data_IF_047483671205
#
_entry.id   IF_047483671205
#
_cell.length_a   1.000
_cell.length_b   1.000
_cell.length_c   1.000
_cell.angle_alpha   90.00
_cell.angle_beta   90.00
_cell.angle_gamma   90.00
#
_symmetry.space_group_name_H-M   'P 1'
#
loop_
_entity.id
_entity.type
_entity.pdbx_description
1 polymer ?
#
# COMPACT_ATOMS: atom_id res chain seq x y z
N UNK A 1 22.60 -33.30 29.00
CA UNK A 1 22.45 -32.06 27.76
C UNK A 1 21.53 -32.53 27.35
N UNK A 2 20.05 -31.57 28.17
CA UNK A 2 18.69 -31.42 28.00
C UNK A 2 18.49 -30.80 26.35
N UNK A 3 18.02 -31.63 25.87
CA UNK A 3 17.04 -31.03 24.41
C UNK A 3 16.07 -30.29 25.11
N UNK A 4 15.90 -28.75 24.27
CA UNK A 4 15.52 -28.06 24.32
C UNK A 4 13.71 -27.98 23.41
N UNK A 5 12.95 -27.97 24.16
CA UNK A 5 11.44 -28.54 23.49
C UNK A 5 11.03 -27.22 23.43
N UNK A 6 10.91 -26.26 22.29
CA UNK A 6 10.07 -25.39 21.84
C UNK A 6 8.19 -25.11 22.35
N UNK A 7 8.15 -24.83 23.00
CA UNK A 7 6.22 -25.04 23.59
C UNK A 7 5.73 -24.48 22.45
N UNK A 8 5.00 -24.92 22.25
CA UNK A 8 3.83 -24.44 21.65
C UNK A 8 2.52 -23.34 21.89
N UNK A 9 2.85 -23.37 23.67
CA UNK A 9 2.59 -21.64 23.85
C UNK A 9 2.95 -20.42 23.84
N UNK A 10 4.35 -20.81 23.02
CA UNK A 10 4.98 -19.30 22.83
C UNK A 10 4.86 -18.63 21.80
N UNK A 11 4.49 -19.58 21.15
CA UNK A 11 3.96 -18.55 19.38
C UNK A 11 2.48 -17.87 19.13
N UNK A 12 1.71 -18.30 20.15
CA UNK A 12 0.57 -17.07 20.00
C UNK A 12 0.38 -16.67 20.79
N UNK A 13 1.29 -15.76 21.11
CA UNK A 13 1.29 -14.47 22.33
C UNK A 13 1.78 -13.47 21.46
N UNK A 14 2.01 -13.89 20.36
CA UNK A 14 2.73 -12.30 19.42
C UNK A 14 1.62 -11.82 18.07
N UNK A 15 1.27 -12.56 17.70
CA UNK A 15 -0.18 -12.34 16.78
C UNK A 15 -1.36 -11.58 17.45
N UNK A 16 -1.74 -11.25 18.36
CA UNK A 16 -2.79 -10.56 18.80
C UNK A 16 -2.92 -9.25 18.32
N UNK A 17 -3.50 -8.70 17.15
CA UNK A 17 -3.30 -7.68 16.34
C UNK A 17 -4.58 -7.03 17.19
N UNK A 18 -3.78 -5.70 16.93
CA UNK A 18 -4.91 -4.23 17.35
C UNK A 18 -5.75 -4.55 16.42
N UNK A 19 -6.78 -4.78 16.81
CA UNK A 19 -7.85 -4.04 16.03
C UNK A 19 -8.15 -2.76 16.39
N UNK A 20 -9.20 -1.60 15.37
CA UNK A 20 -9.43 -0.73 15.59
C UNK A 20 -8.86 0.80 15.58
N UNK A 21 -8.69 1.48 14.66
CA UNK A 21 -9.68 2.94 14.94
C UNK A 21 -8.10 3.76 15.01
N UNK A 22 -7.25 4.14 14.27
CA UNK A 22 -7.09 5.50 13.72
C UNK A 22 -6.58 5.68 12.62
N UNK A 23 -7.22 6.02 11.66
CA UNK A 23 -6.43 7.22 10.29
C UNK A 23 -5.79 8.39 10.87
N UNK A 24 -4.56 7.55 11.67
CA UNK A 24 -3.75 8.70 12.35
C UNK A 24 -2.62 8.67 10.95
N UNK A 25 -2.27 9.75 9.98
CA UNK A 25 -1.41 10.42 9.46
C UNK A 25 -0.15 10.42 10.45
N UNK A 26 0.74 8.98 10.65
CA UNK A 26 1.67 9.16 11.49
C UNK A 26 2.77 10.03 10.42
N UNK A 27 2.74 11.31 11.01
CA UNK A 27 3.90 12.53 10.54
C UNK A 27 5.08 11.82 11.18
N UNK A 28 6.28 11.19 11.33
CA UNK A 28 7.17 11.02 11.54
C UNK A 28 7.76 12.34 11.22
N UNK A 29 7.67 13.82 12.38
CA UNK A 29 8.14 14.65 12.54
C UNK A 29 9.38 14.81 13.42
N UNK A 30 10.36 14.61 12.81
CA UNK A 30 11.68 14.46 13.39
C UNK A 30 11.68 16.29 14.09
N UNK A 31 11.66 16.28 15.54
CA UNK A 31 11.99 17.42 16.13
C UNK A 31 13.07 17.98 16.49
N UNK A 32 13.51 19.26 15.25
CA UNK A 32 14.45 19.97 15.54
C UNK A 32 14.58 20.35 17.15
N UNK A 33 15.29 19.56 17.79
CA UNK A 33 15.77 20.13 19.27
C UNK A 33 17.05 21.22 18.87
N UNK A 34 16.88 22.38 19.45
CA UNK A 34 17.96 23.41 19.52
C UNK A 34 18.35 23.57 20.48
N UNK A 35 19.42 23.26 21.40
CA UNK A 35 20.74 24.23 21.72
C UNK A 35 21.60 23.48 22.08
N UNK A 36 22.81 23.82 21.36
CA UNK A 36 23.97 23.28 22.08
C UNK A 36 25.00 24.70 21.70
N UNK A 37 25.85 25.43 22.59
CA UNK A 37 26.63 26.92 21.70
C UNK A 37 27.97 26.32 21.87
N UNK A 38 28.21 26.09 20.47
CA UNK A 38 29.55 25.55 20.15
C UNK A 38 29.96 26.32 19.08
N UNK A 39 30.98 27.37 19.50
CA UNK A 39 31.88 27.80 17.91
C UNK A 39 32.24 27.85 17.10
N UNK A 40 31.84 27.44 16.09
CA UNK A 40 32.65 26.54 14.76
C UNK A 40 31.77 27.09 13.63
N UNK A 41 32.23 27.53 13.10
CA UNK A 41 31.86 28.27 11.55
C UNK A 41 32.11 27.19 10.72
N UNK A 42 30.96 26.50 11.05
CA UNK A 42 30.52 25.71 9.72
C UNK A 42 29.05 25.99 9.22
N UNK A 43 29.32 25.87 7.85
CA UNK A 43 28.03 26.08 7.16
C UNK A 43 27.22 25.87 7.22
N UNK A 44 25.71 25.97 7.66
CA UNK A 44 24.59 25.50 7.59
C UNK A 44 24.44 24.39 7.14
N UNK A 45 24.10 22.87 7.62
CA UNK A 45 23.63 21.69 6.70
C UNK A 45 22.41 22.36 6.09
N UNK A 46 22.29 22.49 5.28
CA UNK A 46 20.49 21.97 4.42
C UNK A 46 20.32 20.75 4.86
N UNK A 47 19.38 20.74 5.41
CA UNK A 47 17.95 19.85 5.53
C UNK A 47 17.21 20.27 4.53
N UNK A 48 16.54 18.72 3.95
CA UNK A 48 15.97 18.53 3.19
C UNK A 48 14.79 17.48 3.49
N UNK A 49 13.61 17.78 3.18
CA UNK A 49 12.38 16.21 3.75
C UNK A 49 11.53 16.30 2.75
N UNK A 50 10.72 15.73 2.11
CA UNK A 50 9.79 15.45 1.51
C UNK A 50 8.69 14.33 2.31
N UNK A 51 7.43 14.13 1.70
CA UNK A 51 5.99 13.73 2.85
C UNK A 51 6.12 12.46 1.98
N UNK A 52 5.71 11.41 2.50
CA UNK A 52 5.27 10.37 1.93
C UNK A 52 3.93 9.78 2.78
N UNK A 53 2.87 10.01 1.98
CA UNK A 53 1.21 9.74 2.25
C UNK A 53 0.75 8.32 1.58
N UNK A 54 0.35 7.31 3.07
CA UNK A 54 -0.28 6.48 2.88
C UNK A 54 -1.43 6.20 3.22
N UNK A 55 -2.39 5.26 2.43
CA UNK A 55 -3.42 4.73 2.33
C UNK A 55 -3.39 2.83 2.52
N UNK A 56 -4.39 2.09 3.48
CA UNK A 56 -4.48 0.71 3.37
C UNK A 56 -5.39 0.70 3.81
N UNK A 57 -6.03 -0.63 3.39
CA UNK A 57 -7.34 -1.79 3.65
C UNK A 57 -8.76 -0.33 3.22
N UNK A 58 -8.51 -0.42 1.93
CA UNK A 58 -9.30 0.54 1.71
C UNK A 58 -10.69 0.01 1.33
N UNK A 59 -10.69 -1.40 1.58
CA UNK A 59 -11.84 -2.43 1.03
C UNK A 59 -12.82 -1.52 0.43
N UNK A 60 -12.53 -0.88 -0.75
CA UNK A 60 -13.48 -0.95 -1.81
C UNK A 60 -14.57 0.70 -1.70
N UNK A 61 -14.28 0.92 -0.32
CA UNK A 61 -14.71 2.51 0.03
C UNK A 61 -14.70 3.61 -0.69
N UNK A 62 -14.88 3.84 -1.60
CA UNK A 62 -15.07 5.34 -2.53
C UNK A 62 -15.43 6.29 -1.81
N UNK A 63 -16.53 6.31 -1.41
CA UNK A 63 -17.11 7.09 -0.49
C UNK A 63 -17.76 6.64 0.61
N UNK A 64 -18.38 7.97 2.08
CA UNK A 64 -18.20 8.02 3.15
C UNK A 64 -19.55 6.94 2.80
N UNK A 65 -20.15 5.82 2.85
CA UNK A 65 -21.27 5.24 2.62
C UNK A 65 -21.70 3.95 2.90
N UNK A 66 -22.49 3.97 3.54
CA UNK A 66 -22.35 1.83 4.03
C UNK A 66 -23.87 1.84 2.88
N UNK A 67 -23.21 1.28 2.19
CA UNK A 67 -24.22 0.17 1.50
C UNK A 67 -25.19 -1.02 1.68
N UNK A 68 -25.48 -1.69 3.18
CA UNK A 68 -26.59 -1.80 3.96
C UNK A 68 -27.51 -1.46 4.10
N UNK A 69 -26.86 -0.43 4.87
CA UNK A 69 -27.91 0.65 5.70
C UNK A 69 -28.39 1.90 4.77
N UNK A 70 -27.76 2.09 3.49
CA UNK A 70 -27.93 3.11 2.31
C UNK A 70 -28.08 4.30 2.67
N UNK A 71 -27.34 4.66 3.59
CA UNK A 71 -26.70 5.94 4.29
C UNK A 71 -25.62 6.57 4.41
N UNK A 72 -25.05 7.68 4.39
CA UNK A 72 -23.83 7.78 5.25
C UNK A 72 -23.35 7.13 6.49
N UNK A 73 -21.75 6.58 5.93
CA UNK A 73 -21.65 5.82 6.89
C UNK A 73 -21.26 6.54 8.37
N UNK A 74 -21.15 6.02 9.63
CA UNK A 74 -21.36 6.69 11.14
C UNK A 74 -20.92 5.81 12.04
N UNK A 75 -19.83 5.69 12.50
CA UNK A 75 -19.88 4.46 13.82
C UNK A 75 -20.48 5.30 14.72
N UNK A 76 -19.67 4.38 16.07
CA UNK A 76 -19.84 4.87 17.45
C UNK A 76 -18.98 5.75 17.31
N UNK A 77 -17.68 6.01 17.18
CA UNK A 77 -17.00 7.08 17.28
C UNK A 77 -17.29 8.41 15.81
N UNK A 78 -18.29 8.14 15.46
CA UNK A 78 -18.61 9.13 14.56
C UNK A 78 -17.04 9.44 12.77
N UNK A 79 -16.69 8.35 13.53
CA UNK A 79 -15.34 8.15 12.36
C UNK A 79 -15.94 8.14 10.57
N UNK A 80 -15.53 9.00 9.68
CA UNK A 80 -15.57 8.97 8.43
C UNK A 80 -14.67 7.83 7.41
N UNK A 81 -14.98 7.38 7.19
CA UNK A 81 -14.86 6.10 5.85
C UNK A 81 -14.37 7.07 4.44
N UNK A 82 -13.72 6.45 3.41
CA UNK A 82 -14.04 6.61 1.78
C UNK A 82 -12.90 7.45 1.23
N UNK A 83 -12.58 7.47 0.25
CA UNK A 83 -11.23 7.93 -0.62
C UNK A 83 -12.07 8.75 -0.69
N UNK A 84 -12.80 9.48 -0.85
CA UNK A 84 -13.10 10.84 -1.48
C UNK A 84 -12.98 11.67 -0.45
N UNK A 85 -13.04 11.51 0.74
CA UNK A 85 -12.94 12.14 2.18
C UNK A 85 -11.14 12.06 2.47
N UNK A 86 -10.41 11.51 1.76
CA UNK A 86 -8.97 11.46 2.01
C UNK A 86 -8.46 11.80 0.96
N UNK A 87 -8.97 12.20 -0.22
CA UNK A 87 -8.33 13.32 -1.21
C UNK A 87 -8.35 14.48 -0.79
N UNK A 88 -9.43 14.84 0.02
CA UNK A 88 -8.89 16.38 0.94
C UNK A 88 -7.66 16.77 1.33
N UNK A 89 -7.82 15.56 2.06
CA UNK A 89 -6.35 15.68 3.03
C UNK A 89 -4.90 15.64 2.32
N UNK A 90 -5.23 14.57 1.44
CA UNK A 90 -4.32 14.34 0.03
C UNK A 90 -3.55 16.16 -0.61
N UNK A 91 -4.67 16.72 -0.95
CA UNK A 91 -4.64 17.81 -1.40
C UNK A 91 -3.99 19.04 -0.84
N UNK A 92 -4.48 18.99 0.39
CA UNK A 92 -3.91 19.79 1.68
C UNK A 92 -2.83 19.47 1.78
N UNK A 93 -2.01 18.22 1.91
CA UNK A 93 -0.85 18.33 1.80
C UNK A 93 0.24 18.26 1.05
N UNK A 94 -0.42 17.98 -0.76
CA UNK A 94 0.09 18.50 -1.59
C UNK A 94 0.22 20.11 -1.54
N UNK A 95 -0.75 20.90 -1.83
CA UNK A 95 -0.43 22.57 -1.09
C UNK A 95 0.50 22.89 -0.41
N UNK A 96 0.75 22.78 0.67
CA UNK A 96 1.30 22.43 1.47
C UNK A 96 3.16 22.38 1.20
N UNK A 97 3.28 20.91 0.88
CA UNK A 97 4.89 20.57 0.81
C UNK A 97 4.97 20.54 -0.81
N UNK A 98 3.74 20.85 -1.83
CA UNK A 98 4.20 20.69 -3.61
C UNK A 98 3.99 19.77 -3.88
N UNK A 99 3.68 19.33 -4.80
CA UNK A 99 3.45 17.85 -5.48
C UNK A 99 4.70 16.93 -5.69
N UNK A 100 5.50 17.66 -5.81
CA UNK A 100 6.88 16.86 -6.42
C UNK A 100 7.82 16.74 -5.54
N UNK A 101 7.12 17.18 -4.19
CA UNK A 101 7.94 16.87 -3.33
C UNK A 101 7.19 15.62 -2.04
N UNK A 102 6.18 15.36 -2.65
CA UNK A 102 5.30 14.67 -1.63
C UNK A 102 4.75 12.69 -2.43
N UNK A 103 5.39 11.97 -1.89
CA UNK A 103 4.16 10.39 -2.50
C UNK A 103 3.59 10.14 -2.12
N UNK A 104 2.27 9.83 -2.69
CA UNK A 104 0.92 8.69 -2.15
C UNK A 104 1.41 7.78 -2.62
N UNK A 105 1.48 6.24 -1.54
CA UNK A 105 1.05 5.26 -2.08
C UNK A 105 0.36 4.35 -1.27
N UNK A 106 -0.48 3.13 -1.75
CA UNK A 106 -1.09 2.15 -0.74
C UNK A 106 -0.35 0.67 -0.55
N UNK A 107 -1.05 0.37 0.65
CA UNK A 107 -0.38 -1.06 1.12
C UNK A 107 -1.04 -1.82 0.78
N UNK A 108 -2.76 -2.05 0.25
CA UNK A 108 -3.41 -3.56 -0.81
C UNK A 108 -4.47 -3.33 0.51
N UNK A 109 -4.99 -4.51 -0.21
CA UNK A 109 -6.83 -4.41 0.25
C UNK A 109 -7.36 -3.29 -0.11
N UNK A 110 -7.82 -3.03 -1.42
CA UNK A 110 -8.49 -1.93 -1.74
C UNK A 110 -9.65 -2.70 -2.49
N UNK A 111 -9.30 -3.90 -3.41
CA UNK A 111 -10.38 -3.96 -4.36
C UNK A 111 -11.70 -4.55 -3.93
N UNK A 112 -12.06 -4.97 -2.85
CA UNK A 112 -12.78 -6.16 -2.03
C UNK A 112 -13.36 -5.48 -0.62
N UNK A 113 -14.38 -5.91 -0.57
CA UNK A 113 -14.61 -5.16 0.85
C UNK A 113 -15.94 -4.66 0.85
N UNK A 114 -16.85 -4.24 0.09
CA UNK A 114 -18.07 -3.40 0.13
C UNK A 114 -19.11 -3.92 -1.34
N UNK A 115 -20.40 -4.09 -0.82
CA UNK A 115 -21.14 -4.10 -1.85
C UNK A 115 -20.83 -3.76 -3.75
N UNK A 116 -19.96 -2.45 -3.61
CA UNK A 116 -19.55 -1.24 -4.52
C UNK A 116 -18.62 -2.12 -5.12
N UNK A 117 -17.32 -3.30 -4.65
CA UNK A 117 -16.77 -3.56 -4.86
C UNK A 117 -16.81 -5.15 -5.71
N UNK A 118 -18.17 -5.41 -4.78
CA UNK A 118 -18.55 -7.17 -4.98
C UNK A 118 -19.40 -6.89 -6.55
N UNK A 119 -19.95 -5.37 -6.71
CA UNK A 119 -20.89 -5.52 -8.32
C UNK A 119 -19.62 -5.47 -9.32
N UNK A 120 -18.82 -4.84 -9.08
CA UNK A 120 -18.04 -4.78 -10.22
C UNK A 120 -16.98 -5.84 -10.47
N UNK A 121 -16.73 -6.78 -9.82
CA UNK A 121 -16.32 -8.41 -9.49
C UNK A 121 -17.26 -8.88 -10.55
N UNK A 122 -18.55 -8.91 -9.76
CA UNK A 122 -19.83 -10.54 -9.61
C UNK A 122 -20.72 -10.12 -11.14
N UNK A 123 -21.37 -8.65 -10.78
CA UNK A 123 -22.91 -8.31 -11.84
C UNK A 123 -22.05 -7.59 -12.61
N UNK A 124 -21.80 -6.77 -12.86
CA UNK A 124 -21.67 -5.58 -13.97
C UNK A 124 -19.82 -6.09 -13.94
N UNK A 125 -19.04 -6.99 -14.38
CA UNK A 125 -17.85 -7.33 -14.09
C UNK A 125 -16.55 -6.59 -15.00
N UNK A 126 -15.73 -5.97 -14.22
CA UNK A 126 -14.99 -5.02 -15.59
C UNK A 126 -13.76 -6.00 -16.42
N UNK A 127 -14.19 -7.26 -16.38
CA UNK A 127 -13.58 -8.12 -17.02
C UNK A 127 -14.58 -8.56 -18.44
N UNK A 128 -15.57 -7.65 -18.33
CA UNK A 128 -16.26 -7.86 -19.49
C UNK A 128 -15.75 -7.43 -20.37
N UNK A 129 -16.31 -7.47 -21.77
CA UNK A 129 -15.53 -7.14 -23.18
C UNK A 129 -15.89 -5.46 -23.33
N UNK A 130 -16.97 -5.27 -22.83
CA UNK A 130 -16.90 -3.42 -22.53
C UNK A 130 -17.31 -3.38 -21.23
N UNK A 131 -16.39 -3.76 -20.33
CA UNK A 131 -16.54 -3.79 -18.87
C UNK A 131 -16.55 -2.27 -18.16
N UNK A 132 -16.97 -1.85 -16.89
CA UNK A 132 -17.10 -0.84 -16.62
C UNK A 132 -15.36 -0.33 -16.31
N UNK A 133 -15.08 0.66 -16.15
CA UNK A 133 -13.92 1.12 -14.87
C UNK A 133 -13.89 0.64 -13.29
N UNK A 134 -12.95 0.32 -12.85
CA UNK A 134 -13.11 -0.34 -11.27
C UNK A 134 -13.66 1.17 -10.47
N UNK A 135 -14.46 1.54 -9.46
CA UNK A 135 -14.36 2.74 -8.98
C UNK A 135 -13.65 3.49 -8.23
N UNK A 136 -12.52 2.06 -8.07
CA UNK A 136 -11.59 2.45 -6.67
C UNK A 136 -10.13 2.90 -7.91
N UNK A 137 -9.89 2.42 -9.17
CA UNK A 137 -8.87 2.20 -9.63
C UNK A 137 -9.35 4.08 -10.31
N UNK A 138 -10.82 4.60 -10.77
CA UNK A 138 -11.10 5.55 -11.21
C UNK A 138 -11.04 6.48 -10.12
N UNK A 139 -10.89 6.26 -8.45
CA UNK A 139 -10.68 7.18 -7.65
C UNK A 139 -9.32 7.47 -7.13
N UNK A 140 -8.88 6.48 -7.71
CA UNK A 140 -7.14 6.46 -6.87
C UNK A 140 -6.25 7.07 -8.24
N UNK A 141 -6.75 6.72 -9.59
CA UNK A 141 -6.48 7.78 -10.88
C UNK A 141 -6.44 8.80 -10.52
N UNK A 142 -7.59 9.10 -10.27
CA UNK A 142 -8.02 10.81 -10.36
C UNK A 142 -7.28 11.86 -8.99
N UNK A 143 -7.03 10.83 -7.76
CA UNK A 143 -5.97 11.25 -6.86
C UNK A 143 -4.34 11.58 -6.94
N UNK A 144 -3.77 10.02 -8.15
CA UNK A 144 -2.42 9.72 -8.68
C UNK A 144 -1.92 9.87 -7.96
N UNK A 145 -2.29 8.77 -7.13
CA UNK A 145 -1.04 7.95 -6.54
C UNK A 145 0.09 7.40 -7.32
N UNK A 146 0.91 6.96 -6.73
CA UNK A 146 2.61 6.95 -7.42
C UNK A 146 2.73 5.29 -7.40
N UNK A 147 1.89 4.29 -6.63
CA UNK A 147 2.26 3.36 -6.46
C UNK A 147 0.93 2.31 -5.44
N UNK A 148 0.73 1.10 -5.81
CA UNK A 148 0.26 0.27 -4.53
C UNK A 148 0.89 -0.77 -4.31
N UNK A 149 1.14 -1.13 -3.25
CA UNK A 149 1.55 -2.75 -2.70
C UNK A 149 -0.05 -4.33 -3.28
N UNK A 150 0.15 -5.44 -3.14
CA UNK A 150 -0.54 -5.49 -3.48
C UNK A 150 -1.30 -6.20 -1.57
N UNK A 151 -2.38 -6.49 -1.55
CA UNK A 151 -3.16 -6.62 -0.26
C UNK A 151 -3.29 -8.80 -0.32
N UNK A 152 -3.58 -9.11 0.27
CA UNK A 152 -4.54 -10.38 0.13
C UNK A 152 -5.77 -10.22 -0.70
N UNK A 153 -6.77 -9.88 -0.40
CA UNK A 153 -7.94 -9.25 -0.65
C UNK A 153 -7.78 -8.99 -2.23
N UNK A 154 -6.98 -8.63 -2.90
CA UNK A 154 -6.43 -8.65 -4.44
C UNK A 154 -7.14 -9.52 -5.38
N UNK A 155 -6.92 -10.73 -4.22
CA UNK A 155 -6.85 -12.29 -5.08
C UNK A 155 -7.90 -13.05 -4.74
N UNK A 156 -9.32 -12.34 -4.02
CA UNK A 156 -10.62 -13.36 -3.66
C UNK A 156 -11.44 -12.97 -5.21
N UNK A 157 -11.19 -12.74 -6.16
CA UNK A 157 -12.07 -12.44 -7.49
C UNK A 157 -11.26 -12.72 -8.86
N UNK A 158 -10.08 -13.82 -8.31
CA UNK A 158 -8.90 -14.34 -9.42
C UNK A 158 -8.29 -13.39 -9.85
N UNK A 159 -7.26 -13.95 -10.40
CA UNK A 159 -6.38 -13.56 -10.95
C UNK A 159 -6.93 -12.92 -12.30
N UNK A 160 -7.67 -13.05 -13.06
CA UNK A 160 -8.32 -12.19 -14.33
C UNK A 160 -9.18 -10.41 -13.84
N UNK A 161 -9.76 -10.48 -12.68
CA UNK A 161 -9.98 -9.79 -12.24
C UNK A 161 -9.22 -8.12 -11.74
N UNK A 162 -8.21 -9.42 -11.04
CA UNK A 162 -6.78 -8.36 -10.44
C UNK A 162 -5.96 -7.65 -11.67
N UNK A 163 -5.56 -8.50 -12.66
CA UNK A 163 -4.94 -7.98 -13.86
C UNK A 163 -6.00 -6.84 -14.55
N UNK A 164 -7.00 -7.27 -14.67
CA UNK A 164 -8.07 -5.97 -15.20
C UNK A 164 -8.26 -5.12 -14.47
N UNK A 165 -7.98 -5.16 -13.30
CA UNK A 165 -7.87 -3.80 -12.23
C UNK A 165 -6.57 -3.17 -12.14
N UNK A 166 -5.46 -4.21 -12.37
CA UNK A 166 -3.89 -3.47 -12.90
C UNK A 166 -3.74 -2.62 -14.04
N UNK A 167 -4.86 -3.02 -14.89
CA UNK A 167 -4.21 -2.46 -16.47
C UNK A 167 -5.86 -0.93 -16.70
N UNK A 168 -6.33 -0.95 -15.44
CA UNK A 168 -7.11 0.39 -15.32
C UNK A 168 -6.28 1.17 -14.44
N UNK A 169 -5.37 1.13 -13.79
CA UNK A 169 -4.43 2.00 -12.61
C UNK A 169 -3.49 2.86 -13.57
N UNK A 170 -3.23 4.33 -13.25
CA UNK A 170 -2.07 4.85 -13.83
C UNK A 170 -1.02 4.75 -13.02
N UNK A 171 -1.26 4.05 -12.07
CA UNK A 171 0.12 3.37 -11.24
C UNK A 171 0.65 2.12 -11.15
N UNK A 172 1.54 1.75 -11.10
CA UNK A 172 1.87 0.39 -10.53
C UNK A 172 1.20 -0.55 -9.31
N UNK A 173 0.78 -1.62 -8.98
CA UNK A 173 0.25 -2.56 -8.13
C UNK A 173 2.05 -2.92 -7.63
N UNK A 174 2.49 -3.22 -6.94
CA UNK A 174 3.46 -4.00 -6.64
C UNK A 174 3.51 -5.40 -5.48
N UNK A 175 4.39 -6.53 -6.35
CA UNK A 175 4.37 -7.31 -5.44
C UNK A 175 5.61 -8.46 -5.44
N UNK A 176 6.33 -8.24 -5.37
CA UNK A 176 8.08 -8.65 -5.35
C UNK A 176 8.20 -9.90 -4.52
N UNK A 177 7.21 -10.30 -3.75
CA UNK A 177 7.04 -11.66 -3.31
C UNK A 177 5.95 -12.11 -4.53
N UNK A 178 5.39 -12.06 -5.08
CA UNK A 178 4.31 -12.82 -5.80
C UNK A 178 4.52 -13.19 -7.23
N UNK A 179 5.02 -14.67 -6.99
CA UNK A 179 5.86 -15.15 -8.14
C UNK A 179 4.75 -16.05 -9.17
N UNK A 180 5.62 -16.29 -9.98
CA UNK A 180 4.99 -17.08 -11.00
C UNK A 180 5.70 -18.48 -10.26
N UNK A 181 4.46 -19.75 -10.32
CA UNK A 181 4.71 -20.73 -9.52
C UNK A 181 6.01 -21.52 -10.30
N UNK A 182 5.80 -21.34 -11.19
CA UNK A 182 6.92 -22.13 -12.27
C UNK A 182 8.44 -21.53 -12.73
N UNK A 183 8.32 -20.28 -13.21
CA UNK A 183 9.43 -19.36 -13.32
C UNK A 183 10.40 -18.62 -11.96
N UNK A 184 9.45 -18.40 -11.09
CA UNK A 184 9.41 -17.61 -9.58
C UNK A 184 10.21 -16.37 -10.00
N UNK A 185 9.41 -16.27 -11.04
CA UNK A 185 9.93 -14.41 -11.68
C UNK A 185 8.66 -14.02 -10.80
N UNK A 186 9.05 -12.33 -10.55
CA UNK A 186 7.72 -11.41 -10.36
C UNK A 186 6.34 -11.78 -11.19
N UNK A 187 5.06 -11.69 -10.90
CA UNK A 187 3.98 -11.49 -12.03
C UNK A 187 3.64 -10.07 -11.72
N UNK A 188 3.66 -9.67 -10.97
CA UNK A 188 4.06 -8.14 -10.49
C UNK A 188 5.32 -7.30 -10.74
N UNK A 189 5.72 -5.74 -10.97
CA UNK A 189 6.57 -5.48 -10.97
C UNK A 189 6.74 -5.54 -9.48
N UNK A 190 8.03 -5.61 -9.22
CA UNK A 190 8.57 -5.87 -7.48
C UNK A 190 8.45 -4.61 -6.92
N UNK A 191 8.56 -3.21 -7.36
CA UNK A 191 9.20 -2.04 -7.16
C UNK A 191 9.26 -0.97 -7.99
N UNK A 192 8.68 0.15 -7.84
CA UNK A 192 9.03 1.34 -8.70
C UNK A 192 10.59 2.28 -8.23
N UNK A 193 10.89 3.63 -8.38
CA UNK A 193 11.99 4.10 -8.15
C UNK A 193 11.02 5.72 -8.66
N UNK A 194 10.97 6.80 -7.35
CA UNK A 194 10.11 7.84 -7.89
C UNK A 194 11.47 8.82 -7.41
N UNK A 195 11.36 9.50 -8.23
CA UNK A 195 12.45 11.18 -8.29
C UNK A 195 11.57 12.25 -7.92
N UNK A 196 12.07 12.53 -5.91
CA UNK A 196 11.16 13.70 -5.56
C UNK A 196 12.82 15.24 -5.82
N UNK A 197 12.07 15.97 -6.14
CA UNK A 197 12.75 17.36 -6.26
C UNK A 197 13.16 17.76 -5.05
N UNK A 198 14.33 18.55 -4.75
CA UNK A 198 14.54 19.27 -3.73
C UNK A 198 15.22 20.53 -4.12
N UNK A 199 13.97 22.34 -3.80
CA UNK A 199 14.48 23.37 -4.26
C UNK A 199 15.88 23.16 -4.73
N UNK A 200 17.06 23.13 -4.07
CA UNK A 200 18.55 24.04 -3.99
C UNK A 200 19.58 22.47 -3.96
N UNK A 201 19.01 21.28 -3.92
CA UNK A 201 19.66 20.38 -3.86
C UNK A 201 19.37 19.06 -4.99
N UNK A 202 20.47 17.65 -5.09
CA UNK A 202 20.32 16.84 -5.87
C UNK A 202 18.79 16.34 -5.77
N UNK A 203 18.02 15.53 -6.24
CA UNK A 203 17.20 14.61 -6.61
C UNK A 203 16.97 13.84 -5.97
N UNK A 204 16.00 13.29 -5.06
CA UNK A 204 16.34 12.24 -4.11
C UNK A 204 15.48 11.38 -4.45
N UNK A 205 15.80 10.04 -4.70
CA UNK A 205 15.53 8.71 -5.55
C UNK A 205 14.76 7.79 -4.38
N UNK A 206 13.76 7.53 -3.97
CA UNK A 206 13.24 7.03 -3.55
C UNK A 206 12.38 5.85 -4.06
N UNK A 207 12.65 4.50 -3.34
CA UNK A 207 12.65 3.39 -4.01
C UNK A 207 11.11 2.77 -3.16
N UNK A 208 10.12 2.75 -4.06
CA UNK A 208 9.07 1.66 -2.86
C UNK A 208 8.61 0.34 -3.61
N UNK A 209 9.08 -0.80 -2.54
CA UNK A 209 9.23 -2.07 -3.00
C UNK A 209 7.71 -2.27 -2.27
N UNK A 210 7.27 -3.24 -2.89
CA UNK A 210 5.63 -4.11 -2.76
C UNK A 210 5.98 -5.48 -2.38
N UNK A 211 5.38 -6.34 -1.06
CA UNK A 211 5.15 -7.13 -0.46
C UNK A 211 3.82 -7.72 -0.06
N UNK A 212 3.67 -8.69 -0.49
CA UNK A 212 2.10 -9.42 0.12
C UNK A 212 2.31 -10.31 0.96
N UNK A 213 0.76 -10.97 1.75
CA UNK A 213 0.83 -11.43 2.67
C UNK A 213 1.11 -13.46 2.16
N UNK A 214 2.44 -14.13 2.73
CA UNK A 214 2.15 -15.28 2.07
C UNK A 214 0.71 -16.26 2.28
N UNK A 215 -0.10 -15.61 3.46
CA UNK A 215 -1.09 -16.59 3.66
C UNK A 215 -2.10 -16.86 2.36
N UNK A 216 -1.98 -15.73 1.77
CA UNK A 216 -2.78 -15.99 -0.17
C UNK A 216 -3.19 -17.61 -0.52
N UNK A 217 -1.24 -18.40 -0.16
CA UNK A 217 -0.88 -20.11 -1.15
C UNK A 217 -1.90 -20.43 -0.48
N UNK A 218 -3.34 -19.86 1.00
CA UNK A 218 -3.81 -20.65 1.46
C UNK A 218 -4.80 -20.71 1.25
N UNK A 219 -5.13 -18.87 1.93
CA UNK A 219 -6.98 -18.51 1.58
C UNK A 219 -7.29 -18.30 0.51
N UNK A 220 -6.65 -17.96 -0.41
CA UNK A 220 -6.78 -17.99 -2.30
C UNK A 220 -6.58 -19.08 -2.60
N UNK A 221 -6.17 -20.02 -2.24
CA UNK A 221 -5.96 -21.57 -2.93
C UNK A 221 -6.97 -21.65 -3.97
N UNK A 222 -7.90 -21.37 -3.95
CA UNK A 222 -8.82 -22.03 -5.50
C UNK A 222 -8.49 -21.08 -6.38
N UNK A 223 -7.76 -19.76 -6.15
CA UNK A 223 -7.38 -18.51 -7.39
C UNK A 223 -5.56 -18.84 -7.79
N UNK A 224 -5.14 -19.34 -6.95
CA UNK A 224 -3.26 -18.94 -6.94
C UNK A 224 -2.69 -20.49 -6.76
N UNK A 225 -3.33 -21.69 -6.79
CA UNK A 225 -2.70 -22.90 -6.56
C UNK A 225 -1.88 -23.48 -7.88
N UNK A 226 -1.01 -23.42 -8.04
CA UNK A 226 0.20 -24.20 -9.79
C UNK A 226 0.08 -23.22 -10.36
N UNK A 227 -0.42 -21.41 -10.00
CA UNK A 227 0.23 -20.17 -10.84
C UNK A 227 1.10 -19.54 -10.40
N UNK A 228 0.58 -19.62 -8.71
CA UNK A 228 1.66 -18.37 -8.24
C UNK A 228 1.84 -19.37 -6.69
N UNK A 229 3.44 -18.37 -5.74
CA UNK A 229 3.81 -18.83 -4.66
C UNK A 229 4.23 -17.64 -4.02
N UNK A 230 4.17 -17.76 -2.67
CA UNK A 230 4.31 -16.45 -2.05
C UNK A 230 5.10 -16.40 -0.76
N UNK A 231 6.90 -16.81 -1.15
CA UNK A 231 7.66 -16.74 -0.19
C UNK A 231 7.73 -15.36 0.68
N UNK A 232 8.49 -15.43 2.00
CA UNK A 232 7.89 -14.75 3.13
C UNK A 232 8.85 -12.94 2.73
N UNK A 233 8.15 -12.86 4.01
CA UNK A 233 7.95 -10.89 3.55
C UNK A 233 9.59 -10.70 3.62
N UNK A 234 10.14 -11.13 4.92
CA UNK A 234 11.75 -10.83 5.41
C UNK A 234 12.57 -11.68 4.56
N UNK A 235 13.14 -12.82 4.04
CA UNK A 235 13.35 -13.77 2.77
C UNK A 235 13.51 -12.52 1.25
N UNK A 236 12.22 -11.95 0.78
CA UNK A 236 12.16 -11.35 -0.40
C UNK A 236 12.61 -9.79 -0.08
N UNK A 237 12.46 -9.14 1.39
CA UNK A 237 13.09 -7.85 1.53
C UNK A 237 14.74 -7.85 1.77
N UNK A 238 15.19 -9.05 2.29
CA UNK A 238 16.71 -8.92 2.42
C UNK A 238 17.40 -9.06 0.91
N UNK A 239 16.47 -9.79 -0.22
CA UNK A 239 16.89 -9.67 -1.41
C UNK A 239 16.49 -8.82 -2.18
N UNK A 240 15.55 -7.78 -2.09
CA UNK A 240 15.62 -6.44 -2.54
C UNK A 240 16.11 -5.32 -2.32
N UNK A 241 16.10 -5.27 -0.85
CA UNK A 241 16.80 -4.20 -0.31
C UNK A 241 18.01 -3.58 -0.94
N UNK A 242 18.75 -4.97 -1.07
CA UNK A 242 20.56 -4.23 -1.34
C UNK A 242 20.32 -4.21 -2.56
N UNK A 243 19.60 -4.96 -3.83
CA UNK A 243 19.40 -4.24 -4.93
C UNK A 243 19.11 -3.23 -5.26
N UNK A 244 18.29 -2.63 -4.67
CA UNK A 244 17.99 -1.68 -4.37
C UNK A 244 18.86 -0.12 -4.34
N UNK A 245 19.54 -0.79 -3.01
CA UNK A 245 20.15 0.40 -2.46
C UNK A 245 21.34 0.44 -3.71
N UNK A 246 21.98 -0.18 -4.00
CA UNK A 246 22.99 -0.47 -5.47
C UNK A 246 22.68 0.21 -6.45
N UNK A 247 21.25 0.21 -6.92
CA UNK A 247 20.79 1.20 -7.91
C UNK A 247 21.12 3.02 -7.65
N UNK A 248 21.54 3.36 -6.85
CA UNK A 248 21.64 4.72 -6.18
C UNK A 248 20.58 5.48 -6.51
#
# INVERSE_FOLDING_TARGET
MALDRWDRRTFLGRSAAVGAGAAGAVMVGGEALAHGRGHGEGRPVKRYSFSVMGTTDLHGNVFNWDYFTDREYDDTAHNDIGLAKISTLVDQVRREKGRRNTLLIDAGDTIQGTQLSYYYAKVDPITARRGPVHPMAKAMNAIGYDAAALGNHEFNYGIPVLRKFEEQCDFPLLGANALDAKSLRPVFPPYVIKRLRTPCGRDVRVAVLGLTNPGIAIWDKAHVAGKMVFPGLEEQAAKWVPRLRSMG
#
